data_IF_000396987115
#
_entry.id   IF_000396987115
#
_cell.length_a   1.000
_cell.length_b   1.000
_cell.length_c   1.000
_cell.angle_alpha   90.00
_cell.angle_beta   90.00
_cell.angle_gamma   90.00
#
_symmetry.space_group_name_H-M   'P 1'
#
loop_
_entity.id
_entity.type
_entity.pdbx_description
1 polymer ?
#
# COMPACT_ATOMS: atom_id res chain seq x y z
N UNK A 1 0.58 -43.21 16.47
CA UNK A 1 0.20 -41.99 15.88
C UNK A 1 0.89 -40.70 15.91
N UNK A 2 1.92 -40.85 16.63
CA UNK A 2 2.30 -39.50 17.32
C UNK A 2 3.53 -39.12 15.79
N UNK A 3 3.99 -40.31 15.53
CA UNK A 3 4.96 -39.77 14.05
C UNK A 3 4.53 -39.08 12.49
N UNK A 4 3.04 -40.08 12.67
CA UNK A 4 2.56 -39.51 11.07
C UNK A 4 2.28 -38.36 11.14
N UNK A 5 1.14 -38.20 12.65
CA UNK A 5 1.15 -36.17 12.46
C UNK A 5 1.81 -35.26 12.72
N UNK A 6 3.13 -35.73 13.17
CA UNK A 6 4.43 -34.45 13.33
C UNK A 6 4.92 -34.45 11.88
N UNK A 7 4.68 -35.43 10.85
CA UNK A 7 5.14 -35.54 9.42
C UNK A 7 4.12 -34.54 8.64
N UNK A 8 2.90 -34.92 8.89
CA UNK A 8 2.01 -34.00 8.71
C UNK A 8 2.17 -33.13 8.67
N UNK A 9 2.43 -32.07 9.96
CA UNK A 9 2.31 -31.03 10.14
C UNK A 9 3.59 -30.67 9.45
N UNK A 10 4.40 -31.15 9.59
CA UNK A 10 5.93 -30.98 9.08
C UNK A 10 5.93 -30.61 7.83
N UNK A 11 4.88 -31.56 6.98
CA UNK A 11 4.70 -31.57 4.68
C UNK A 11 3.54 -30.13 5.43
N UNK A 12 2.51 -30.18 6.32
CA UNK A 12 2.13 -28.23 5.89
C UNK A 12 2.92 -27.30 6.41
N UNK A 13 4.16 -27.17 7.03
CA UNK A 13 4.13 -26.25 7.24
C UNK A 13 5.52 -25.90 5.99
N UNK A 14 5.94 -26.90 5.83
CA UNK A 14 6.94 -26.96 4.52
C UNK A 14 5.98 -26.40 3.40
N UNK A 15 4.83 -27.17 2.99
CA UNK A 15 3.76 -26.50 2.33
C UNK A 15 3.47 -25.13 2.19
N UNK A 16 3.59 -24.34 3.33
CA UNK A 16 3.83 -22.78 3.47
C UNK A 16 4.90 -22.37 3.46
N UNK A 17 5.85 -22.71 3.63
CA UNK A 17 7.31 -21.95 2.93
C UNK A 17 7.62 -22.43 1.66
N UNK A 18 6.99 -23.31 0.62
CA UNK A 18 7.41 -23.64 -0.23
C UNK A 18 6.41 -22.67 -1.53
N UNK A 19 5.81 -21.90 -0.76
CA UNK A 19 5.13 -20.47 -1.57
C UNK A 19 5.68 -19.44 -1.62
N UNK A 20 6.68 -19.37 -2.15
CA UNK A 20 7.61 -18.70 -2.82
C UNK A 20 8.44 -18.87 -3.87
N UNK A 21 7.94 -18.41 -5.33
CA UNK A 21 8.32 -17.97 -6.34
C UNK A 21 7.14 -17.65 -7.77
N UNK A 22 7.02 -16.76 -7.76
CA UNK A 22 6.23 -16.29 -9.21
C UNK A 22 5.06 -16.16 -9.71
N UNK A 23 3.87 -15.66 -9.44
CA UNK A 23 3.41 -15.48 -10.05
C UNK A 23 2.89 -13.81 -9.20
N UNK A 24 3.34 -12.75 -9.78
CA UNK A 24 3.57 -11.44 -9.87
C UNK A 24 1.97 -11.32 -10.71
N UNK A 25 1.13 -11.85 -10.36
CA UNK A 25 0.43 -10.90 -11.37
C UNK A 25 -0.30 -9.72 -10.06
N UNK A 26 0.74 -8.81 -10.09
CA UNK A 26 0.65 -7.65 -9.89
C UNK A 26 -1.37 -7.26 -10.02
N UNK A 27 -1.96 -7.09 -9.07
CA UNK A 27 -3.36 -6.84 -9.33
C UNK A 27 -3.63 -5.74 -9.39
N UNK A 28 -4.14 -4.91 -10.51
CA UNK A 28 -4.62 -3.54 -10.80
C UNK A 28 -5.35 -3.51 -9.39
N UNK A 29 -4.99 -2.11 -8.90
CA UNK A 29 -5.87 -1.41 -8.05
C UNK A 29 -6.91 -0.62 -8.36
N UNK A 30 -7.57 0.28 -8.12
CA UNK A 30 -8.43 0.82 -8.25
C UNK A 30 -8.45 1.92 -7.20
N UNK A 31 -8.44 2.99 -7.29
CA UNK A 31 -8.34 4.48 -6.00
C UNK A 31 -9.65 5.17 -6.05
N UNK A 32 -10.58 5.34 -5.16
CA UNK A 32 -11.50 6.21 -5.38
C UNK A 32 -11.47 7.29 -4.22
N UNK A 33 -12.28 8.78 -4.31
CA UNK A 33 -12.56 9.38 -3.20
C UNK A 33 -13.53 9.76 -2.46
N UNK A 34 -14.31 8.89 -3.43
CA UNK A 34 -15.94 8.73 -3.10
C UNK A 34 -16.62 7.73 -2.94
N UNK A 35 -17.32 7.34 -2.03
CA UNK A 35 -17.95 6.10 -1.47
C UNK A 35 -18.85 5.47 -2.67
N UNK A 36 -19.25 6.09 -3.64
CA UNK A 36 -20.13 5.66 -4.72
C UNK A 36 -19.51 4.84 -5.83
N UNK A 37 -17.70 5.11 -5.54
CA UNK A 37 -16.90 3.93 -6.20
C UNK A 37 -16.80 3.85 -8.05
N UNK A 38 -17.49 5.07 -8.62
CA UNK A 38 -18.04 5.00 -9.66
C UNK A 38 -17.03 4.89 -10.78
N UNK A 39 -16.81 4.11 -12.01
CA UNK A 39 -15.29 4.21 -13.02
C UNK A 39 -15.10 5.19 -13.68
N UNK A 40 -15.89 6.16 -13.41
CA UNK A 40 -15.46 7.61 -14.22
C UNK A 40 -15.23 8.86 -13.39
N UNK A 41 -15.51 8.22 -12.17
CA UNK A 41 -14.42 9.30 -11.39
C UNK A 41 -13.92 8.30 -10.22
N UNK A 42 -13.53 7.53 -10.58
CA UNK A 42 -11.94 6.93 -10.23
C UNK A 42 -10.39 7.77 -10.27
N UNK A 43 -10.00 8.20 -9.10
CA UNK A 43 -8.97 9.10 -8.94
C UNK A 43 -7.68 8.57 -9.25
N UNK A 44 -7.80 7.00 -9.19
CA UNK A 44 -6.15 6.55 -9.44
C UNK A 44 -6.06 5.04 -10.33
N UNK A 45 -5.66 4.75 -11.18
CA UNK A 45 -5.18 3.30 -11.32
C UNK A 45 -4.06 3.05 -11.39
N UNK A 46 -3.62 1.87 -10.56
CA UNK A 46 -2.15 1.09 -10.35
C UNK A 46 -2.23 -0.18 -11.42
N UNK A 47 -1.23 0.04 -12.65
CA UNK A 47 -1.25 -1.17 -13.48
C UNK A 47 0.29 -1.47 -12.99
N UNK A 48 0.90 -2.81 -12.78
CA UNK A 48 2.04 -3.20 -13.40
C UNK A 48 3.00 -1.94 -12.00
N UNK A 49 2.56 -2.02 -11.42
CA UNK A 49 3.52 -0.44 -10.31
C UNK A 49 3.37 0.71 -10.85
N UNK A 50 2.64 1.19 -11.88
CA UNK A 50 2.38 2.52 -12.64
C UNK A 50 0.98 2.91 -11.73
N UNK A 51 1.48 4.14 -10.87
CA UNK A 51 -0.04 4.60 -10.28
C UNK A 51 -0.27 5.76 -11.24
N UNK A 52 -1.48 6.26 -11.96
CA UNK A 52 -1.91 6.53 -13.00
C UNK A 52 -3.08 7.76 -12.13
N UNK A 53 -3.22 8.66 -13.00
CA UNK A 53 -4.39 9.47 -12.76
C UNK A 53 -5.64 8.80 -13.54
N UNK A 54 -6.75 9.49 -13.33
CA UNK A 54 -8.48 8.12 -13.70
C UNK A 54 -8.06 7.23 -13.55
N UNK A 55 -9.39 6.70 -14.72
CA UNK A 55 -9.66 5.63 -15.22
C UNK A 55 -8.85 4.68 -16.64
N UNK A 56 -8.49 5.70 -16.96
CA UNK A 56 -7.73 5.21 -18.42
C UNK A 56 -6.12 5.15 -18.29
N UNK A 57 -6.20 4.46 -19.72
CA UNK A 57 -4.66 3.88 -19.61
C UNK A 57 -3.89 5.25 -20.07
N UNK A 58 -4.61 6.30 -20.63
CA UNK A 58 -3.89 7.55 -21.00
C UNK A 58 -3.64 8.35 -20.12
N UNK A 59 -4.26 8.48 -18.91
CA UNK A 59 -4.22 9.01 -17.83
C UNK A 59 -2.52 9.50 -17.11
N UNK A 60 -1.84 10.49 -16.83
CA UNK A 60 -0.89 10.60 -15.93
C UNK A 60 -0.55 10.00 -15.16
N UNK A 61 1.02 9.26 -15.93
CA UNK A 61 1.67 8.58 -14.55
C UNK A 61 2.36 9.38 -13.51
N UNK A 62 1.96 9.39 -12.40
CA UNK A 62 2.14 10.43 -11.56
C UNK A 62 3.63 9.83 -10.58
N UNK A 63 3.26 8.71 -10.54
CA UNK A 63 4.66 7.43 -9.93
C UNK A 63 4.46 5.98 -10.57
N UNK A 64 5.46 5.65 -10.33
CA UNK A 64 6.34 4.29 -10.62
C UNK A 64 6.93 3.47 -9.17
N UNK A 65 5.77 2.09 -8.71
CA UNK A 65 5.98 1.49 -7.66
C UNK A 65 6.85 0.43 -8.34
N UNK A 66 8.09 0.13 -7.55
CA UNK A 66 8.72 -1.34 -8.12
C UNK A 66 9.55 -1.95 -6.91
N UNK A 67 9.07 -2.72 -6.47
CA UNK A 67 9.47 -3.45 -5.14
C UNK A 67 9.43 -2.83 -4.31
N UNK A 68 10.21 -2.59 -3.39
CA UNK A 68 10.12 -1.48 -2.26
C UNK A 68 9.88 -0.41 -2.51
N UNK A 69 10.04 0.34 -3.67
CA UNK A 69 10.77 1.63 -4.09
C UNK A 69 9.57 2.40 -4.79
N UNK A 70 9.63 3.74 -4.47
CA UNK A 70 8.56 4.44 -5.20
C UNK A 70 9.62 5.42 -6.22
N UNK A 71 9.22 5.45 -7.33
CA UNK A 71 10.04 6.52 -8.16
C UNK A 71 8.81 7.80 -8.91
N UNK A 72 9.42 8.70 -9.05
CA UNK A 72 8.97 10.03 -10.10
C UNK A 72 8.25 9.59 -11.20
N UNK A 73 7.13 9.89 -11.48
CA UNK A 73 6.81 9.31 -12.66
C UNK A 73 7.07 8.06 -13.59
N UNK A 74 7.56 7.87 -14.61
CA UNK A 74 8.18 6.84 -15.50
C UNK A 74 9.12 6.23 -14.70
N UNK A 75 10.10 6.76 -13.68
CA UNK A 75 11.31 6.91 -13.58
C UNK A 75 11.32 5.48 -12.63
N UNK A 76 12.91 4.87 -13.24
CA UNK A 76 13.19 3.76 -12.87
C UNK A 76 14.86 4.44 -12.53
N UNK A 77 15.42 4.76 -12.33
CA UNK A 77 16.72 5.23 -11.83
C UNK A 77 16.84 6.00 -10.85
N UNK A 78 18.06 6.10 -9.66
CA UNK A 78 18.20 6.69 -8.73
C UNK A 78 18.20 8.02 -8.70
N UNK A 79 18.25 8.69 -10.02
CA UNK A 79 17.56 10.11 -9.70
C UNK A 79 16.15 10.28 -9.78
N UNK A 80 15.05 9.39 -10.17
CA UNK A 80 13.88 9.56 -9.33
C UNK A 80 13.20 9.17 -8.47
N UNK A 81 13.98 8.35 -7.74
CA UNK A 81 14.01 7.51 -6.24
C UNK A 81 13.25 8.38 -5.79
N UNK A 82 12.35 8.41 -5.40
CA UNK A 82 11.50 9.45 -4.12
C UNK A 82 11.46 8.76 -2.77
N UNK A 83 11.28 7.74 -2.58
CA UNK A 83 10.72 6.69 -1.23
C UNK A 83 11.56 5.60 -1.76
N UNK A 84 11.95 4.59 -0.55
CA UNK A 84 12.46 3.31 -0.19
C UNK A 84 11.62 2.61 0.99
N UNK A 85 10.80 2.12 0.80
CA UNK A 85 10.06 1.45 2.12
C UNK A 85 11.06 -0.20 2.76
N UNK A 86 11.16 0.21 3.51
CA UNK A 86 11.85 -1.02 4.56
C UNK A 86 11.72 -0.82 5.96
N UNK A 87 11.49 -2.65 6.27
CA UNK A 87 11.17 -2.59 7.84
C UNK A 87 10.01 -2.15 8.61
N UNK A 88 8.80 -2.00 7.62
CA UNK A 88 7.53 -0.67 8.34
C UNK A 88 7.73 0.89 8.08
N UNK A 89 8.84 1.00 7.55
CA UNK A 89 9.34 2.25 7.47
C UNK A 89 9.34 2.80 6.20
N UNK A 90 8.60 3.98 5.64
CA UNK A 90 9.18 5.06 4.48
C UNK A 90 10.60 5.82 4.79
N UNK A 91 11.27 5.71 3.81
CA UNK A 91 12.64 7.15 4.14
C UNK A 91 12.33 7.47 2.93
N UNK A 92 13.06 8.89 3.03
CA UNK A 92 13.17 9.76 1.75
C UNK A 92 14.56 9.12 0.95
N UNK A 93 14.32 8.84 -0.50
CA UNK A 93 15.71 8.34 -1.61
C UNK A 93 15.45 6.73 -0.85
N UNK A 94 17.09 6.99 -0.90
CA UNK A 94 17.45 5.60 -0.73
C UNK A 94 18.24 5.50 0.72
N UNK A 95 18.44 7.13 1.70
CA UNK A 95 18.59 7.00 3.18
C UNK A 95 18.58 6.00 4.00
N UNK A 96 19.35 5.66 4.99
CA UNK A 96 19.50 5.15 6.14
C UNK A 96 19.13 5.58 7.51
N UNK A 97 19.08 6.79 7.14
CA UNK A 97 19.58 7.57 8.56
C UNK A 97 18.03 7.43 8.96
N UNK A 98 17.52 7.34 10.34
CA UNK A 98 16.74 7.69 11.21
C UNK A 98 15.73 8.87 10.72
N UNK A 99 16.32 10.28 10.62
CA UNK A 99 15.52 11.71 10.56
C UNK A 99 15.21 11.18 8.96
N UNK A 100 15.47 10.40 8.10
CA UNK A 100 14.90 10.28 7.09
C UNK A 100 13.68 9.37 6.88
N UNK A 101 12.89 8.98 8.44
CA UNK A 101 11.89 8.42 8.02
C UNK A 101 10.78 9.22 7.70
N UNK A 102 9.96 9.59 6.65
CA UNK A 102 8.56 9.87 6.84
C UNK A 102 7.60 9.74 7.33
N UNK A 103 7.70 8.31 7.76
CA UNK A 103 6.35 7.47 7.75
C UNK A 103 6.57 5.96 8.68
N UNK A 104 5.92 5.76 9.31
CA UNK A 104 5.90 4.21 10.14
C UNK A 104 4.52 3.52 9.81
N UNK A 105 4.67 2.43 9.17
CA UNK A 105 3.75 1.70 8.91
C UNK A 105 3.95 0.27 9.83
N UNK A 106 2.27 0.29 10.63
CA UNK A 106 2.51 -0.89 11.83
C UNK A 106 1.25 -0.92 11.11
N UNK A 107 0.40 -2.44 11.45
CA UNK A 107 -0.56 -3.31 11.80
C UNK A 107 -1.40 -2.30 11.16
N UNK A 108 -1.86 -2.06 9.94
CA UNK A 108 -2.55 -1.15 8.97
C UNK A 108 -2.36 0.46 9.21
N UNK A 109 -1.64 0.72 10.46
CA UNK A 109 -1.77 2.07 10.93
C UNK A 109 -0.36 2.78 10.14
N UNK A 110 -0.37 4.06 9.72
CA UNK A 110 0.55 4.69 8.95
C UNK A 110 0.84 6.39 10.08
N UNK A 111 2.12 6.32 10.90
CA UNK A 111 1.92 7.19 11.57
C UNK A 111 3.31 8.32 11.05
N UNK A 112 3.42 9.41 11.37
CA UNK A 112 4.50 10.38 11.09
C UNK A 112 5.70 10.26 11.96
N UNK A 113 6.46 10.25 10.89
CA UNK A 113 8.35 9.89 11.39
C UNK A 113 8.34 8.74 11.76
N UNK A 114 9.38 8.38 12.50
CA UNK A 114 9.96 7.29 13.57
C UNK A 114 9.20 7.16 14.73
N UNK A 115 7.52 6.96 14.20
CA UNK A 115 6.86 6.24 15.89
C UNK A 115 5.66 5.58 15.73
N UNK A 116 5.45 5.31 16.69
CA UNK A 116 4.03 4.38 16.67
C UNK A 116 3.04 4.98 17.92
N UNK A 117 3.46 6.59 18.16
CA UNK A 117 2.65 7.12 19.15
C UNK A 117 1.52 7.15 18.79
N UNK A 118 0.05 7.06 19.59
CA UNK A 118 -1.10 7.38 18.97
C UNK A 118 -1.44 9.21 18.44
N UNK A 119 -0.74 9.70 18.62
CA UNK A 119 -0.55 11.41 18.67
C UNK A 119 0.29 11.60 17.38
N UNK A 120 0.70 10.35 16.45
CA UNK A 120 1.34 10.79 15.31
C UNK A 120 0.58 10.26 14.34
N UNK A 121 -0.20 9.08 14.70
CA UNK A 121 -1.50 8.60 14.12
C UNK A 121 -1.76 9.44 12.56
N UNK A 122 -1.39 9.05 11.43
CA UNK A 122 -2.02 9.64 10.63
C UNK A 122 -3.15 9.07 9.84
N UNK A 123 -3.03 8.00 9.98
CA UNK A 123 -4.11 7.68 9.01
C UNK A 123 -4.50 5.59 9.37
N UNK A 124 -5.06 5.60 9.48
CA UNK A 124 -5.96 3.68 9.74
C UNK A 124 -6.25 3.57 8.54
N UNK A 125 -6.04 1.95 7.97
CA UNK A 125 -5.84 1.19 7.00
C UNK A 125 -6.88 0.35 7.20
N UNK A 126 -8.12 -0.10 7.19
CA UNK A 126 -8.88 -0.95 6.90
C UNK A 126 -9.59 -1.47 6.39
N UNK A 127 -10.66 -3.17 6.30
CA UNK A 127 -11.24 -3.21 5.39
C UNK A 127 -12.67 -2.85 5.22
N UNK A 128 -13.45 -2.32 4.19
CA UNK A 128 -14.70 -1.39 4.61
C UNK A 128 -15.86 -2.06 5.07
N UNK A 129 -16.58 -1.91 5.62
CA UNK A 129 -17.58 -3.36 6.82
C UNK A 129 -18.40 -3.03 5.25
N UNK A 130 -18.81 -2.33 4.22
CA UNK A 130 -20.14 -2.26 3.75
C UNK A 130 -19.80 -2.99 2.25
N UNK A 131 -18.30 -2.51 1.90
CA UNK A 131 -17.71 -2.56 0.47
C UNK A 131 -16.68 -4.34 0.78
N UNK A 132 -17.48 -5.43 0.64
CA UNK A 132 -16.45 -6.65 0.22
C UNK A 132 -15.36 -6.24 -0.23
N UNK A 133 -13.76 -6.81 -0.06
CA UNK A 133 -12.56 -6.43 -0.90
C UNK A 133 -12.48 -5.09 -1.32
N UNK A 134 -12.61 -4.02 -0.28
CA UNK A 134 -12.62 -2.42 -0.19
C UNK A 134 -11.42 -2.40 0.90
N UNK A 135 -10.14 -1.82 0.67
CA UNK A 135 -9.79 -0.99 1.81
C UNK A 135 -10.75 0.02 1.99
N UNK A 136 -10.60 0.62 3.38
CA UNK A 136 -11.03 2.28 3.45
C UNK A 136 -9.67 2.80 4.33
N UNK A 137 -8.93 3.87 3.67
CA UNK A 137 -8.40 4.82 4.18
C UNK A 137 -8.92 5.98 5.07
N UNK A 138 -8.89 5.74 6.99
CA UNK A 138 -9.76 6.28 7.92
C UNK A 138 -8.15 7.68 8.29
N UNK A 139 -8.98 8.59 8.38
CA UNK A 139 -7.95 10.04 9.08
C UNK A 139 -7.68 9.45 10.40
N UNK A 140 -6.82 9.49 11.28
CA UNK A 140 -6.71 8.76 12.40
C UNK A 140 -7.08 7.87 12.63
N UNK A 141 -7.36 7.60 13.69
CA UNK A 141 -8.44 6.21 14.13
C UNK A 141 -9.64 5.80 13.91
N UNK A 142 -10.07 7.21 13.10
CA UNK A 142 -11.80 7.42 12.98
C UNK A 142 -12.59 6.21 12.80
N UNK A 143 -13.98 5.95 12.97
CA UNK A 143 -14.48 4.46 12.78
C UNK A 143 -16.08 5.24 11.97
N UNK A 144 -15.66 6.95 11.61
CA UNK A 144 -16.76 7.31 10.96
C UNK A 144 -16.11 6.99 9.54
N UNK A 145 -17.77 6.62 8.65
CA UNK A 145 -17.52 6.92 6.94
C UNK A 145 -17.18 8.21 6.61
N UNK A 146 -17.61 8.81 7.14
CA UNK A 146 -17.31 11.02 6.59
C UNK A 146 -15.70 11.08 6.76
N UNK A 147 -15.02 10.09 7.28
CA UNK A 147 -13.30 10.58 7.73
C UNK A 147 -13.15 9.02 6.63
N UNK A 148 -13.68 8.62 5.46
CA UNK A 148 -12.27 7.88 5.22
C UNK A 148 -12.35 8.71 3.50
N UNK A 149 -10.91 9.22 3.59
CA UNK A 149 -10.11 9.96 2.24
C UNK A 149 -9.77 8.61 1.04
N UNK A 150 -10.13 7.60 1.65
CA UNK A 150 -9.50 6.70 0.44
C UNK A 150 -10.17 5.59 0.01
N UNK A 151 -10.93 4.84 -0.88
CA UNK A 151 -11.31 3.59 -1.04
C UNK A 151 -10.44 2.79 -1.98
N UNK A 152 -9.92 1.79 -1.60
CA UNK A 152 -8.81 0.89 -2.14
C UNK A 152 -9.52 -0.35 -2.99
N UNK A 153 -9.74 -0.21 -4.16
CA UNK A 153 -10.15 -1.94 -4.86
C UNK A 153 -9.33 -2.48 -5.04
N UNK A 154 -8.88 -3.95 -4.75
CA UNK A 154 -7.78 -4.64 -4.93
C UNK A 154 -7.10 -5.17 -4.03
N UNK A 155 -5.78 -5.58 -3.80
CA UNK A 155 -4.77 -5.81 -2.80
C UNK A 155 -3.53 -5.28 -3.06
N UNK A 156 -3.86 -4.09 -3.04
CA UNK A 156 -2.78 -3.05 -3.10
C UNK A 156 -1.52 -3.58 -1.97
N UNK A 157 -0.26 -3.24 -1.83
CA UNK A 157 0.79 -3.80 -1.35
C UNK A 157 1.20 -2.02 -0.23
N UNK A 158 1.65 -2.35 0.67
CA UNK A 158 1.84 -1.14 1.88
C UNK A 158 2.50 -0.14 0.85
N UNK A 159 3.33 -0.82 0.15
CA UNK A 159 4.56 0.35 -0.46
C UNK A 159 3.34 1.14 -1.84
N UNK A 160 2.27 0.48 -2.68
CA UNK A 160 1.29 1.14 -3.61
C UNK A 160 0.64 2.48 -2.63
N UNK A 161 0.17 1.59 -1.15
CA UNK A 161 -0.69 2.33 -0.55
C UNK A 161 0.02 3.58 -0.10
N UNK A 162 1.09 3.95 -0.05
CA UNK A 162 1.98 5.19 0.05
C UNK A 162 2.05 5.97 -0.98
N UNK A 163 2.18 5.16 -2.51
CA UNK A 163 2.19 5.81 -3.52
C UNK A 163 0.94 6.70 -4.03
N UNK A 164 0.34 5.96 -3.28
CA UNK A 164 -1.73 6.42 -3.77
C UNK A 164 -1.96 7.56 -2.81
N UNK A 165 -0.90 7.55 -1.15
CA UNK A 165 -1.62 8.66 -0.94
C UNK A 165 -0.59 9.81 -0.58
N UNK A 166 0.12 9.48 -1.90
CA UNK A 166 1.63 10.85 -1.83
C UNK A 166 0.66 11.56 -3.40
N UNK A 167 0.23 10.23 -4.11
CA UNK A 167 -0.13 10.66 -5.13
C UNK A 167 -1.32 11.68 -5.21
N UNK A 168 -2.41 11.60 -3.97
CA UNK A 168 -3.28 12.26 -3.58
C UNK A 168 -3.16 13.63 -2.68
N UNK A 169 -2.09 13.49 -2.68
CA UNK A 169 -1.58 14.91 -1.64
C UNK A 169 -1.93 14.23 -0.44
N UNK A 170 -1.78 13.63 0.17
CA UNK A 170 -2.62 12.85 1.03
C UNK A 170 -1.42 12.89 2.48
N UNK A 171 0.17 13.09 2.10
CA UNK A 171 0.80 12.57 2.96
C UNK A 171 2.06 14.29 2.60
#
# INVERSE_FOLDING_TARGET
MSKLRKLLIVLIVAKLALLDKNVLAQSTTYVYTDSSMRWSQMALNIDRGLVREGADWSGDVLCTVQGNKIFQGFGSSQFDLAYTYIDGKLYIGESKFIDAISYTFELGKIYIGNSTFPLDLAYTIRPNPNLPGVLSVYTEDSISPFDIVAFLQGEPTVVEIFAVLISLALL
#
